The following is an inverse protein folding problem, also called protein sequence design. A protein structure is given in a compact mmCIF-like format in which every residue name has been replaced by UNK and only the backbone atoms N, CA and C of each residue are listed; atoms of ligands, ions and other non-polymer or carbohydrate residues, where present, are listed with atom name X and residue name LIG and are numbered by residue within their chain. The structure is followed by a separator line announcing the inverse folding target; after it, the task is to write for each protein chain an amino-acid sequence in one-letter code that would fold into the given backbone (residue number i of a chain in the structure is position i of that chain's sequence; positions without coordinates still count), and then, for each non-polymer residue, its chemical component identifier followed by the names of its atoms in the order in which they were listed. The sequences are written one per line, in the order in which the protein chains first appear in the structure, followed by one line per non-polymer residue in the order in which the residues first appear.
data_IF_674954554552
#
_entry.id   IF_674954554552
#
_cell.length_a   1.000
_cell.length_b   1.000
_cell.length_c   1.000
_cell.angle_alpha   90.00
_cell.angle_beta   90.00
_cell.angle_gamma   90.00
#
_symmetry.space_group_name_H-M   'P 1'
#
loop_
_entity.id
_entity.type
_entity.pdbx_description
1 polymer ?
#
# COMPACT_ATOMS: atom_id res chain seq x y z
N UNK A 1 -19.25 13.72 -4.86
CA UNK A 1 -18.21 13.22 -3.94
C UNK A 1 -17.41 13.91 -5.08
N UNK A 2 -16.53 14.41 -4.46
CA UNK A 2 -15.17 14.52 -5.45
C UNK A 2 -14.23 13.53 -4.86
N UNK A 3 -13.81 12.51 -5.83
CA UNK A 3 -12.58 11.28 -4.80
C UNK A 3 -11.59 11.99 -5.83
N UNK A 4 -10.39 11.46 -5.10
CA UNK A 4 -9.01 11.94 -5.60
C UNK A 4 -8.21 10.98 -5.29
N UNK A 5 -6.81 10.69 -6.05
CA UNK A 5 -6.24 9.92 -5.17
C UNK A 5 -4.72 11.05 -5.47
N UNK A 6 -3.75 10.53 -4.09
CA UNK A 6 -2.58 11.23 -3.90
C UNK A 6 -1.53 10.43 -3.38
N UNK A 7 -0.58 11.06 -4.04
CA UNK A 7 1.04 10.49 -3.07
C UNK A 7 0.34 10.85 -1.31
N UNK A 8 0.95 9.50 -0.53
CA UNK A 8 0.91 10.04 0.92
C UNK A 8 2.11 10.66 1.52
N UNK A 9 1.95 10.90 2.49
CA UNK A 9 3.41 11.85 3.26
C UNK A 9 3.08 11.72 4.70
N UNK A 10 4.23 12.26 5.61
CA UNK A 10 4.36 11.96 7.26
C UNK A 10 2.58 12.55 7.69
N UNK A 11 2.46 13.51 6.63
CA UNK A 11 1.28 14.44 7.87
C UNK A 11 0.16 13.14 7.78
N UNK A 12 0.05 12.54 6.60
CA UNK A 12 -0.93 11.77 6.96
C UNK A 12 -0.97 10.43 7.64
N UNK A 13 0.39 9.88 8.43
CA UNK A 13 0.51 9.50 9.39
C UNK A 13 -0.99 8.62 10.71
N UNK A 14 -0.96 9.75 10.96
CA UNK A 14 -2.34 9.63 12.49
C UNK A 14 -3.94 8.93 10.98
N UNK A 15 -3.27 9.59 10.04
CA UNK A 15 -5.17 8.67 9.38
C UNK A 15 -4.56 7.68 8.81
N UNK A 16 -3.72 7.00 8.42
CA UNK A 16 -3.35 5.69 8.00
C UNK A 16 -3.16 5.30 9.16
N UNK A 17 -2.45 4.98 10.22
CA UNK A 17 -2.71 4.17 11.41
C UNK A 17 -3.93 4.11 11.65
N UNK A 18 -5.15 5.00 12.05
CA UNK A 18 -6.46 4.50 12.28
C UNK A 18 -7.00 3.82 11.30
N UNK A 19 -6.63 4.08 10.59
CA UNK A 19 -7.30 3.00 9.05
C UNK A 19 -6.70 2.21 9.15
N UNK A 20 -5.40 1.80 9.10
CA UNK A 20 -5.16 -0.01 9.28
C UNK A 20 -5.57 -0.52 10.83
N UNK A 21 -5.75 0.20 11.61
CA UNK A 21 -6.61 -0.46 12.83
C UNK A 21 -7.85 -1.05 13.19
N UNK A 22 -8.19 0.05 11.95
CA UNK A 22 -9.78 -0.11 11.78
C UNK A 22 -10.23 -1.26 10.59
N UNK A 23 -9.05 -1.60 9.56
CA UNK A 23 -9.63 -2.52 8.99
C UNK A 23 -9.11 -3.60 8.83
N UNK A 24 -7.97 -3.97 9.36
CA UNK A 24 -7.11 -5.13 10.21
C UNK A 24 -7.28 -5.97 11.32
N UNK A 25 -7.13 -6.67 11.47
CA UNK A 25 -7.11 -7.66 13.02
C UNK A 25 -5.34 -7.10 14.04
N UNK A 26 -5.54 -6.68 15.43
CA UNK A 26 -4.85 -5.91 16.12
C UNK A 26 -3.20 -6.61 15.59
N UNK A 27 -3.33 -8.18 15.28
CA UNK A 27 -2.25 -8.86 15.41
C UNK A 27 -1.56 -8.93 13.72
N UNK A 28 -2.06 -7.99 12.92
CA UNK A 28 -2.12 -8.27 11.43
C UNK A 28 -1.46 -6.74 11.05
N UNK A 29 -2.29 -5.79 11.30
CA UNK A 29 -2.53 -4.56 11.44
C UNK A 29 -0.84 -3.81 11.69
N UNK A 30 -0.68 -2.82 10.37
CA UNK A 30 0.92 -2.31 10.81
C UNK A 30 1.16 -1.06 11.75
N UNK A 31 1.66 -1.63 12.79
CA UNK A 31 2.08 -0.76 13.90
C UNK A 31 2.00 0.92 13.01
N UNK A 32 1.97 1.94 14.34
CA UNK A 32 2.35 3.48 13.81
C UNK A 32 3.57 3.35 13.24
N UNK A 33 4.81 2.84 13.97
CA UNK A 33 6.12 2.53 13.77
C UNK A 33 6.60 2.14 12.27
N UNK A 34 5.62 1.14 12.06
CA UNK A 34 5.97 0.41 10.51
C UNK A 34 5.60 1.72 9.14
N UNK A 35 4.23 2.07 9.64
CA UNK A 35 4.18 3.32 8.82
C UNK A 35 4.72 4.37 8.88
N UNK A 36 5.36 4.84 9.65
CA UNK A 36 6.20 5.91 9.98
C UNK A 36 7.53 5.75 8.73
N UNK A 37 7.82 4.92 9.17
CA UNK A 37 8.98 4.14 8.59
C UNK A 37 8.73 3.97 7.18
N UNK A 38 7.72 3.84 6.39
CA UNK A 38 7.64 3.57 5.21
C UNK A 38 7.58 4.64 4.29
N UNK A 39 6.72 5.71 5.63
CA UNK A 39 5.99 7.06 4.70
C UNK A 39 7.40 7.71 4.83
N UNK A 40 8.44 7.91 5.46
CA UNK A 40 9.47 8.22 5.87
C UNK A 40 10.49 8.03 4.95
N UNK A 41 10.41 6.53 4.11
CA UNK A 41 11.75 6.02 3.84
C UNK A 41 11.20 5.94 1.89
N UNK A 42 9.92 6.11 1.86
CA UNK A 42 9.48 6.22 0.62
C UNK A 42 8.02 6.46 0.43
N UNK A 43 7.66 7.39 0.64
CA UNK A 43 6.51 7.67 0.47
C UNK A 43 6.03 8.00 -1.35
N UNK A 44 6.87 7.75 -1.96
CA UNK A 44 6.52 7.86 -3.64
C UNK A 44 5.78 6.29 -3.98
N UNK A 45 5.67 5.43 -2.82
CA UNK A 45 5.28 4.27 -3.29
C UNK A 45 4.02 4.25 -2.30
N UNK A 46 3.85 5.31 -1.95
CA UNK A 46 2.05 5.13 -1.05
C UNK A 46 1.13 6.02 -1.40
N UNK A 47 0.10 5.36 -1.26
CA UNK A 47 -1.05 6.38 -2.02
C UNK A 47 -2.29 6.17 -1.15
N UNK A 48 -3.01 7.76 -1.53
CA UNK A 48 -4.18 7.39 -0.60
C UNK A 48 -5.69 8.11 -1.24
N UNK A 49 -6.20 7.01 -1.35
CA UNK A 49 -8.05 7.55 -1.70
C UNK A 49 -8.27 8.63 -1.05
N UNK A 50 -8.54 9.93 -1.41
CA UNK A 50 -9.45 11.17 -0.46
C UNK A 50 -10.63 11.30 -1.30
N UNK A 51 -11.74 11.27 -0.24
CA UNK A 51 -13.44 11.73 -0.75
C UNK A 51 -13.34 13.23 -0.06
N UNK A 52 -13.33 13.80 -1.29
CA UNK A 52 -14.20 15.49 -0.79
C UNK A 52 -15.30 15.73 0.22
N UNK A 53 -15.84 17.00 0.78
CA UNK A 53 -16.85 16.95 1.58
C UNK A 53 -18.28 17.37 0.14
N UNK A 54 -18.74 16.23 0.47
CA UNK A 54 -20.25 16.12 -0.54
C UNK A 54 -20.51 14.73 -0.18
N UNK A 55 -22.33 14.93 0.58
CA UNK A 55 -22.53 13.44 0.35
C UNK A 55 -23.33 12.70 -0.77
N UNK A 56 -22.46 12.51 -1.42
CA UNK A 56 -22.79 12.04 -2.99
C UNK A 56 -22.53 10.18 -3.20
N UNK A 57 -22.78 9.65 -3.72
CA UNK A 57 -23.02 8.15 -4.02
C UNK A 57 -21.41 8.12 -4.03
N UNK A 58 -20.58 6.47 -4.60
CA UNK A 58 -19.48 6.32 -4.36
C UNK A 58 -18.93 6.49 -5.96
N UNK A 59 -17.42 7.10 -6.11
CA UNK A 59 -17.24 7.48 -6.94
C UNK A 59 -17.06 6.77 -8.11
N UNK A 60 -17.51 7.42 -9.42
CA UNK A 60 -17.20 6.67 -10.76
C UNK A 60 -15.84 6.45 -10.76
N UNK A 61 -14.86 5.15 -10.97
CA UNK A 61 -13.42 5.09 -11.63
C UNK A 61 -13.12 5.17 -12.44
N UNK A 62 -13.82 6.31 -13.65
CA UNK A 62 -13.28 6.70 -14.14
C UNK A 62 -12.95 8.07 -14.46
N UNK A 63 -13.57 8.49 -13.09
CA UNK A 63 -13.65 10.20 -12.83
C UNK A 63 -12.77 10.48 -11.96
N UNK A 64 -11.96 9.83 -11.14
CA UNK A 64 -10.47 9.73 -10.05
C UNK A 64 -9.64 9.76 -10.84
N UNK A 65 -9.04 11.20 -10.45
CA UNK A 65 -7.59 11.56 -11.19
C UNK A 65 -6.72 11.38 -9.72
N UNK A 66 -5.31 10.98 -10.06
CA UNK A 66 -4.10 10.97 -9.72
C UNK A 66 -3.66 11.94 -9.24
N UNK A 67 -3.60 12.76 -8.63
CA UNK A 67 -2.94 13.81 -8.33
C UNK A 67 -1.58 13.93 -8.12
N UNK A 68 -0.70 14.71 -8.39
CA UNK A 68 0.68 15.15 -7.95
C UNK A 68 0.70 15.43 -6.19
N UNK A 69 1.93 16.14 -5.53
CA UNK A 69 1.62 16.48 -4.19
C UNK A 69 1.20 17.70 -4.26
N UNK A 70 1.79 18.59 -5.71
CA UNK A 70 1.27 19.92 -5.52
C UNK A 70 -0.09 20.30 -6.06
N UNK A 71 -0.50 19.12 -6.57
CA UNK A 71 -1.77 19.57 -7.15
C UNK A 71 -2.81 19.60 -5.91
N UNK A 72 -2.28 18.67 -4.99
CA UNK A 72 -3.77 18.66 -3.58
C UNK A 72 -2.80 19.20 -2.59
N UNK A 73 -2.05 20.01 -1.84
CA UNK A 73 -1.68 20.63 -1.35
C UNK A 73 -2.69 21.25 -0.41
N UNK A 74 -3.81 21.88 -1.01
CA UNK A 74 -4.73 22.30 -0.65
C UNK A 74 -6.13 21.20 -0.58
N UNK A 75 -5.87 20.05 -0.28
CA UNK A 75 -6.96 19.58 -1.00
C UNK A 75 -6.69 18.27 0.62
N UNK A 76 -7.94 19.03 1.31
CA UNK A 76 -8.37 18.29 2.59
C UNK A 76 -9.72 17.26 2.65
N UNK A 77 -9.32 16.21 1.97
CA UNK A 77 -10.52 15.16 1.77
C UNK A 77 -10.34 14.15 3.09
N UNK A 78 -11.05 13.52 3.12
CA UNK A 78 -11.59 12.36 3.88
C UNK A 78 -10.60 11.38 3.52
N UNK A 79 -9.15 10.61 3.76
CA UNK A 79 -8.76 9.49 3.78
C UNK A 79 -9.53 7.93 3.96
N UNK A 80 -9.91 7.67 3.43
CA UNK A 80 -11.06 6.38 3.02
C UNK A 80 -10.26 4.85 2.76
N UNK A 81 -9.10 4.99 1.84
CA UNK A 81 -8.37 3.64 1.54
C UNK A 81 -6.92 4.21 1.08
N UNK A 82 -6.05 3.37 1.64
CA UNK A 82 -4.46 3.55 1.37
C UNK A 82 -3.74 2.31 1.12
N UNK A 83 -2.87 2.31 -0.06
CA UNK A 83 -1.65 1.46 -0.12
C UNK A 83 -0.37 2.44 0.42
N UNK A 84 0.68 1.14 0.74
CA UNK A 84 1.57 1.24 2.31
C UNK A 84 2.40 0.08 1.03
N UNK A 85 3.92 1.11 0.94
CA UNK A 85 4.42 -0.26 0.28
C UNK A 85 5.94 0.12 0.41
N UNK A 86 6.73 -0.54 -0.12
CA UNK A 86 8.45 -0.20 0.21
C UNK A 86 8.84 -1.15 -1.23
N UNK A 87 10.50 -0.87 -1.62
CA UNK A 87 11.05 -1.93 -2.46
C UNK A 87 11.68 -2.68 -1.73
N UNK A 88 11.86 -3.76 -2.36
CA UNK A 88 12.32 -4.95 -2.13
C UNK A 88 13.05 -6.01 -3.06
N UNK A 89 13.94 -6.06 -2.15
CA UNK A 89 15.24 -7.07 -3.09
C UNK A 89 14.42 -8.53 -3.51
N UNK A 90 13.89 -9.19 -2.40
CA UNK A 90 12.91 -10.47 -3.20
C UNK A 90 11.95 -10.33 -4.26
N UNK A 91 11.72 -11.75 -5.16
CA UNK A 91 10.90 -11.30 -6.22
C UNK A 91 9.41 -11.76 -4.85
N UNK A 92 9.28 -12.52 -3.70
CA UNK A 92 8.51 -13.15 -3.26
C UNK A 92 8.74 -12.41 -1.67
N UNK A 93 7.81 -11.70 -0.54
CA UNK A 93 7.71 -10.73 0.48
C UNK A 93 8.23 -12.17 1.55
N UNK A 94 9.22 -11.25 1.63
CA UNK A 94 9.92 -11.82 3.50
C UNK A 94 9.66 -11.45 4.66
N UNK A 95 9.62 -12.19 5.63
CA UNK A 95 9.21 -11.43 7.18
C UNK A 95 10.27 -10.21 6.75
N UNK A 96 11.40 -10.21 7.01
CA UNK A 96 12.57 -8.88 6.70
C UNK A 96 11.86 -7.86 5.85
N UNK A 97 11.30 -8.17 4.97
CA UNK A 97 10.23 -6.92 4.28
C UNK A 97 9.32 -6.36 4.93
N UNK A 98 8.86 -7.37 5.61
CA UNK A 98 7.76 -7.11 6.54
C UNK A 98 8.28 -5.57 8.16
N UNK A 99 9.02 -5.77 7.98
CA UNK A 99 9.76 -5.26 9.45
C UNK A 99 10.16 -3.38 8.68
N UNK A 100 11.27 -2.87 9.87
CA UNK A 100 12.11 -2.13 9.63
C UNK A 100 13.07 -1.94 10.60
N UNK A 101 14.61 -0.81 9.98
CA UNK A 101 15.25 -1.01 10.76
C UNK A 101 15.19 -0.19 12.05
N UNK A 102 15.33 -0.95 13.21
CA UNK A 102 14.91 -0.39 14.87
C UNK A 102 15.59 1.39 15.11
N UNK A 103 16.90 1.21 14.25
CA UNK A 103 17.80 2.64 14.43
C UNK A 103 17.30 3.86 13.34
N UNK A 104 16.00 3.23 12.30
CA UNK A 104 16.07 4.48 10.95
C UNK A 104 16.12 5.47 11.25
N UNK A 105 15.65 6.37 12.62
CA UNK A 105 15.43 7.47 12.90
C UNK A 105 16.39 8.27 13.10
N UNK A 106 17.96 7.56 13.80
CA UNK A 106 18.49 7.83 14.78
C UNK A 106 19.80 7.61 13.24
N UNK A 107 19.25 6.74 11.95
CA UNK A 107 20.53 5.71 11.01
C UNK A 107 20.02 6.17 9.74
N UNK A 108 19.66 7.26 9.26
CA UNK A 108 18.96 7.34 7.89
C UNK A 108 19.23 6.31 6.77
N UNK A 109 20.78 6.42 6.59
CA UNK A 109 21.94 6.23 5.57
C UNK A 109 22.63 4.59 5.88
N UNK A 110 22.02 4.15 7.17
CA UNK A 110 22.40 2.24 7.49
C UNK A 110 21.82 1.81 6.03
N UNK A 111 22.31 1.01 5.56
CA UNK A 111 21.92 -0.57 4.56
C UNK A 111 21.35 -1.40 5.91
N UNK A 112 20.13 -1.25 5.67
CA UNK A 112 19.45 -2.18 6.13
C UNK A 112 19.05 -3.57 5.60
N UNK A 113 19.07 -4.48 6.52
CA UNK A 113 19.08 -6.08 6.35
C UNK A 113 17.11 -6.08 6.30
N UNK A 114 16.40 -5.17 6.52
CA UNK A 114 14.98 -5.17 6.80
C UNK A 114 14.37 -3.86 6.44
N UNK A 115 13.32 -4.04 6.11
CA UNK A 115 12.05 -3.07 5.65
C UNK A 115 12.57 -2.33 4.15
N UNK A 116 12.69 -1.27 3.89
CA UNK A 116 12.88 -0.69 2.32
C UNK A 116 14.35 -0.51 1.81
N UNK A 117 14.21 -1.31 0.48
CA UNK A 117 15.56 -1.86 -0.37
C UNK A 117 15.60 -0.71 -0.98
N UNK A 118 16.31 0.53 -1.34
CA UNK A 118 16.88 1.42 -2.63
C UNK A 118 16.91 0.79 -3.86
N UNK A 119 17.41 -0.14 -3.77
CA UNK A 119 18.28 -1.01 -4.86
C UNK A 119 17.55 -2.34 -5.32
N UNK A 120 16.29 -2.47 -4.48
CA UNK A 120 14.93 -3.33 -5.40
C UNK A 120 14.66 -3.18 -6.01
N UNK A 121 13.96 -3.77 -7.37
CA UNK A 121 12.85 -4.26 -8.24
C UNK A 121 11.71 -4.26 -8.24
N UNK A 122 11.67 -4.45 -6.72
CA UNK A 122 10.18 -5.46 -6.39
C UNK A 122 9.51 -4.60 -5.67
N UNK A 123 8.18 -4.00 -5.98
CA UNK A 123 7.65 -3.12 -4.48
C UNK A 123 7.00 -4.55 -3.93
N UNK A 124 6.91 -4.18 -2.61
CA UNK A 124 6.41 -5.32 -1.61
C UNK A 124 5.33 -4.24 -1.28
N UNK A 125 4.10 -4.40 -1.58
CA UNK A 125 3.01 -3.82 -0.90
C UNK A 125 2.53 -4.38 0.08
N UNK A 126 2.83 -3.85 1.44
CA UNK A 126 2.29 -4.22 2.87
C UNK A 126 0.87 -3.73 2.75
N UNK A 127 0.23 -2.99 2.48
CA UNK A 127 -1.34 -3.21 2.75
C UNK A 127 -1.69 -1.98 1.40
N UNK A 128 -3.04 -2.83 2.02
CA UNK A 128 -4.02 -2.13 1.14
C UNK A 128 -5.46 -2.11 1.89
N UNK A 129 -5.81 -0.72 2.53
CA UNK A 129 -6.56 -0.79 3.29
C UNK A 129 -7.91 0.21 3.47
N UNK A 130 -8.74 -0.49 3.04
CA UNK A 130 -10.51 0.67 3.00
C UNK A 130 -11.16 0.71 4.22
N UNK A 131 -11.75 2.06 4.06
CA UNK A 131 -12.38 2.23 5.52
C UNK A 131 -13.75 1.00 5.90
N UNK A 132 -14.16 0.32 6.87
CA UNK A 132 -15.23 -0.40 7.04
C UNK A 132 -16.05 0.22 6.27
N UNK A 133 -16.79 0.82 6.55
CA UNK A 133 -18.14 1.98 6.10
C UNK A 133 -18.00 2.49 4.82
N UNK A 134 -16.23 2.13 3.64
CA UNK A 134 -16.55 2.33 2.18
C UNK A 134 -16.10 1.09 1.61
N UNK A 135 -15.81 -0.20 2.32
CA UNK A 135 -15.88 -1.70 1.82
C UNK A 135 -16.71 -1.98 1.02
N UNK A 136 -16.79 -2.97 0.14
CA UNK A 136 -17.87 -3.58 -0.77
C UNK A 136 -18.40 -2.64 -1.90
N UNK A 137 -17.91 -1.56 -1.80
CA UNK A 137 -18.33 -0.25 -3.27
C UNK A 137 -17.31 -0.66 -3.96
N UNK A 138 -16.44 -1.05 -4.31
CA UNK A 138 -15.34 -1.02 -5.44
C UNK A 138 -14.30 -0.39 -5.26
N UNK A 139 -14.01 0.52 -4.08
CA UNK A 139 -12.82 1.23 -3.76
C UNK A 139 -11.11 0.57 -3.78
N UNK A 140 -11.44 -0.50 -3.08
CA UNK A 140 -10.32 -1.02 -2.81
C UNK A 140 -9.36 -1.51 -4.29
N UNK A 141 -10.34 -2.10 -5.29
CA UNK A 141 -10.17 -2.37 -6.93
C UNK A 141 -9.90 -1.18 -7.71
N UNK A 142 -10.60 -0.03 -6.95
CA UNK A 142 -10.07 1.07 -8.14
C UNK A 142 -8.11 1.96 -7.60
N UNK A 143 -8.21 1.96 -6.24
CA UNK A 143 -7.29 2.27 -5.76
C UNK A 143 -6.36 1.00 -6.06
N UNK A 144 -6.52 -0.18 -6.41
CA UNK A 144 -5.77 -0.74 -7.01
C UNK A 144 -4.75 -0.75 -8.03
N UNK A 145 -5.84 -0.79 -9.06
CA UNK A 145 -5.89 -0.26 -10.36
C UNK A 145 -4.70 1.02 -10.58
N UNK A 146 -5.59 1.76 -9.80
CA UNK A 146 -4.36 3.28 -10.13
C UNK A 146 -2.96 3.35 -9.52
N UNK A 147 -2.99 2.45 -8.60
CA UNK A 147 -1.63 2.06 -7.72
C UNK A 147 -0.59 1.25 -8.96
N UNK A 148 -1.11 0.53 -9.67
CA UNK A 148 -0.32 0.18 -10.44
C UNK A 148 0.17 0.42 -12.04
N UNK A 149 -0.93 1.65 -12.04
CA UNK A 149 -0.69 2.27 -13.03
C UNK A 149 0.26 3.44 -12.92
N UNK A 150 0.24 3.64 -11.35
CA UNK A 150 1.80 4.54 -11.03
C UNK A 150 2.99 4.03 -11.03
N UNK A 151 2.85 2.54 -10.06
CA UNK A 151 4.12 2.15 -10.14
C UNK A 151 4.52 1.34 -11.03
N UNK A 152 3.90 0.91 -12.27
CA UNK A 152 4.18 0.76 -13.72
C UNK A 152 4.94 2.03 -14.61
N UNK A 153 5.10 3.14 -14.13
CA UNK A 153 5.90 4.50 -14.52
C UNK A 153 7.17 4.56 -13.71
N UNK A 154 6.91 3.91 -12.96
CA UNK A 154 8.88 4.00 -11.84
C UNK A 154 10.14 2.88 -12.65
N UNK A 155 11.20 3.79 -12.54
CA UNK A 155 12.10 3.29 -13.42
C UNK A 155 12.68 2.15 -12.67
N UNK A 156 13.21 0.56 -13.13
CA UNK A 156 14.23 0.24 -12.13
C UNK A 156 12.94 -0.57 -11.57
N UNK A 157 12.00 -0.67 -11.28
CA UNK A 157 10.90 -1.54 -10.56
C UNK A 157 10.26 -2.48 -11.64
N UNK A 158 10.08 -4.16 -11.36
CA UNK A 158 10.06 -4.92 -12.67
C UNK A 158 8.62 -5.77 -11.97
N UNK A 159 8.15 -5.09 -10.17
CA UNK A 159 6.96 -6.11 -10.46
C UNK A 159 6.26 -5.25 -9.17
N UNK A 160 5.13 -5.53 -8.81
CA UNK A 160 4.43 -5.60 -7.06
C UNK A 160 4.20 -6.92 -6.69
N UNK A 161 4.63 -7.46 -5.50
CA UNK A 161 4.08 -8.41 -4.60
C UNK A 161 3.65 -8.14 -3.55
N UNK A 162 2.62 -9.02 -3.14
CA UNK A 162 1.53 -9.19 -2.17
C UNK A 162 2.08 -10.42 -1.49
N UNK A 163 1.64 -10.36 0.17
CA UNK A 163 1.04 -11.30 0.81
C UNK A 163 -0.49 -11.29 1.13
N UNK A 164 -0.94 -12.62 0.55
CA UNK A 164 -2.60 -12.39 0.88
C UNK A 164 -3.60 -13.32 1.25
N UNK A 165 -4.35 -13.53 1.91
CA UNK A 165 -5.37 -14.74 2.53
C UNK A 165 -5.55 -15.57 1.76
N UNK A 166 -5.42 -16.66 1.35
CA UNK A 166 -5.96 -17.65 0.31
C UNK A 166 -7.49 -17.17 -0.38
N UNK A 167 -8.76 -16.96 0.96
CA UNK A 167 -9.75 -16.40 0.23
C UNK A 167 -9.82 -15.33 -0.69
N UNK A 168 -8.84 -14.62 -1.09
CA UNK A 168 -8.63 -12.95 -1.61
C UNK A 168 -7.56 -13.38 -2.88
N UNK A 169 -7.15 -14.59 -2.75
CA UNK A 169 -6.26 -15.04 -4.02
C UNK A 169 -7.00 -14.94 -5.23
N UNK A 170 -8.50 -15.44 -5.72
CA UNK A 170 -9.32 -14.92 -6.83
C UNK A 170 -9.47 -13.69 -7.44
N UNK A 171 -9.77 -12.73 -6.37
CA UNK A 171 -9.87 -11.02 -6.23
C UNK A 171 -8.59 -10.59 -6.71
N UNK A 172 -7.53 -10.97 -6.47
CA UNK A 172 -6.27 -10.39 -6.66
C UNK A 172 -5.40 -11.30 -8.30
N UNK A 173 -6.57 -12.53 -8.34
CA UNK A 173 -6.17 -12.68 -9.95
C UNK A 173 -6.69 -12.41 -10.81
N UNK A 174 -7.94 -12.03 -10.97
CA UNK A 174 -8.76 -11.29 -11.56
C UNK A 174 -8.34 -9.48 -11.69
N UNK A 175 -7.53 -9.38 -11.08
CA UNK A 175 -6.50 -8.23 -11.27
C UNK A 175 -5.21 -8.12 -11.98
N UNK A 176 -4.96 -9.42 -12.23
CA UNK A 176 -3.81 -9.92 -13.09
C UNK A 176 -2.50 -10.28 -12.24
N UNK A 177 -2.89 -10.72 -10.80
CA UNK A 177 -1.67 -10.69 -10.25
C UNK A 177 -1.73 -12.60 -10.74
N UNK A 178 -0.31 -12.99 -10.66
CA UNK A 178 0.09 -14.37 -10.26
C UNK A 178 -0.01 -14.97 -8.94
N UNK A 179 -0.63 -16.05 -8.95
CA UNK A 179 -0.20 -16.70 -7.71
C UNK A 179 0.62 -17.80 -7.81
N UNK A 180 1.58 -18.20 -6.43
CA UNK A 180 2.50 -18.41 -6.65
C UNK A 180 2.56 -19.97 -5.10
N UNK A 181 1.30 -19.76 -4.47
CA UNK A 181 0.98 -20.77 -3.35
C UNK A 181 1.22 -20.06 -1.95
N UNK A 182 1.56 -21.50 -1.30
CA UNK A 182 1.17 -20.56 0.30
C UNK A 182 3.24 -19.97 0.20
N UNK A 183 2.86 -18.99 1.02
CA UNK A 183 4.14 -17.82 1.27
C UNK A 183 5.12 -18.69 2.54
N UNK A 184 6.31 -18.80 2.65
CA UNK A 184 7.12 -18.99 3.03
C UNK A 184 7.02 -17.39 4.27
N UNK A 185 7.07 -16.67 4.09
CA UNK A 185 6.62 -15.07 5.14
C UNK A 185 5.47 -15.66 6.57
N UNK A 186 5.92 -15.48 7.60
CA UNK A 186 5.06 -16.01 8.61
C UNK A 186 4.69 -14.99 9.63
N UNK A 187 4.63 -14.10 9.45
CA UNK A 187 4.16 -12.41 9.35
C UNK A 187 2.88 -12.82 10.27
N UNK A 188 2.37 -12.26 11.56
CA UNK A 188 1.52 -12.36 12.23
C UNK A 188 0.99 -13.64 12.40
N UNK A 189 1.65 -14.55 12.31
CA UNK A 189 1.90 -16.34 12.43
C UNK A 189 0.00 -16.44 11.89
N UNK A 190 -0.01 -16.06 10.75
CA UNK A 190 -1.03 -16.23 9.91
C UNK A 190 -0.25 -17.10 8.24
N UNK A 191 -0.76 -17.92 7.95
CA UNK A 191 -0.64 -18.58 6.68
C UNK A 191 -1.06 -17.92 5.29
N UNK A 192 -0.03 -16.91 4.96
CA UNK A 192 -0.30 -16.25 3.70
C UNK A 192 -0.30 -17.15 2.12
N UNK A 193 -0.74 -16.62 0.93
CA UNK A 193 -0.30 -16.48 -0.12
C UNK A 193 1.11 -15.69 -0.72
N UNK A 194 1.59 -15.89 -1.41
CA UNK A 194 2.72 -14.45 -2.48
C UNK A 194 1.54 -15.12 -3.66
N UNK A 195 1.77 -13.70 -4.28
CA UNK A 195 1.06 -12.94 -5.15
C UNK A 195 2.53 -12.14 -5.94
N UNK A 196 2.39 -11.80 -7.21
CA UNK A 196 2.80 -10.78 -8.16
C UNK A 196 2.14 -10.38 -9.43
N UNK A 197 2.60 -8.85 -9.38
CA UNK A 197 1.40 -8.39 -10.84
C UNK A 197 3.35 -8.01 -11.60
N UNK A 198 3.81 -8.73 -12.29
CA UNK A 198 5.01 -8.39 -13.27
C UNK A 198 4.71 -7.29 -14.34
N UNK A 199 5.41 -6.36 -14.86
CA UNK A 199 5.18 -5.28 -15.50
C UNK A 199 5.68 -5.92 -17.19
N UNK A 200 6.14 -6.89 -17.31
CA UNK A 200 6.25 -7.20 -18.65
C UNK A 200 5.68 -6.62 -19.98
#
# INVERSE_FOLDING_TARGET
MTAYIRPLTSLDLDRCAALESAAFPPSEAATYEKIDYRLSSCPELCYGLFLGNSDAAAPDPGTVRVLSSAEAQDKDGILVAHTIATKARATLIVDQDMDYPKDWKTNPRAVADAGHQPSGTSVALHSLAVSPDYQRQGLGKLLMGKYIEQVKKLDGVERISILTYERLVPYYEKLGFKNHGKSAATYAGVSWYDLTYDFS
#
